data_IF_521298004356
#
_entry.id   IF_521298004356
#
_cell.length_a   1.000
_cell.length_b   1.000
_cell.length_c   1.000
_cell.angle_alpha   90.00
_cell.angle_beta   90.00
_cell.angle_gamma   90.00
#
_symmetry.space_group_name_H-M   'P 1'
#
loop_
_entity.id
_entity.type
_entity.pdbx_description
1 polymer ?
#
# COMPACT_ATOMS: atom_id res chain seq x y z
N UNK A 1 15.81 12.65 10.70
CA UNK A 1 15.12 14.00 11.64
C UNK A 1 14.04 13.92 12.28
N UNK A 2 13.68 14.99 12.90
CA UNK A 2 11.99 14.87 13.32
C UNK A 2 11.20 14.90 12.34
N UNK A 3 10.43 14.20 11.55
CA UNK A 3 9.21 14.02 10.51
C UNK A 3 8.03 14.11 11.26
N UNK A 4 7.54 14.80 10.13
CA UNK A 4 5.60 14.65 10.23
C UNK A 4 5.50 12.91 10.55
N UNK A 5 4.53 12.98 11.53
CA UNK A 5 4.56 11.22 11.87
C UNK A 5 2.34 11.34 11.68
N UNK A 6 1.91 12.98 11.55
CA UNK A 6 0.37 13.11 11.72
C UNK A 6 -0.12 12.27 10.09
N UNK A 7 -0.98 12.36 9.67
CA UNK A 7 -1.85 12.02 8.85
C UNK A 7 -1.59 13.33 7.84
N UNK A 8 -1.13 12.80 6.68
CA UNK A 8 -0.22 12.92 5.37
C UNK A 8 -1.37 13.77 4.30
N UNK A 9 -2.66 13.31 4.31
CA UNK A 9 -4.52 14.04 3.70
C UNK A 9 -5.56 13.88 5.14
N UNK A 10 -6.67 14.69 4.59
CA UNK A 10 -7.84 15.08 4.79
C UNK A 10 -9.00 14.18 4.00
N UNK A 11 -9.22 13.15 4.76
CA UNK A 11 -10.06 11.80 4.26
C UNK A 11 -11.08 12.35 3.72
N UNK A 12 -11.82 13.65 4.60
CA UNK A 12 -12.98 14.12 3.57
C UNK A 12 -13.09 14.84 2.47
N UNK A 13 -11.85 15.71 2.44
CA UNK A 13 -11.31 16.64 1.32
C UNK A 13 -11.03 15.61 0.21
N UNK A 14 -9.96 14.48 0.45
CA UNK A 14 -9.25 13.74 -0.67
C UNK A 14 -10.36 13.30 -1.47
N UNK A 15 -11.69 12.45 -0.46
CA UNK A 15 -12.78 11.74 -1.19
C UNK A 15 -13.90 12.90 -2.21
N UNK A 16 -13.66 14.39 -1.47
CA UNK A 16 -14.36 15.12 -2.26
C UNK A 16 -14.12 15.80 -3.86
N UNK A 17 -12.74 15.69 -4.03
CA UNK A 17 -11.90 16.06 -4.88
C UNK A 17 -12.24 14.92 -5.80
N UNK A 18 -11.80 13.81 -5.37
CA UNK A 18 -11.97 12.66 -6.11
C UNK A 18 -13.75 12.60 -6.63
N UNK A 19 -14.58 12.75 -6.11
CA UNK A 19 -15.82 12.87 -6.99
C UNK A 19 -16.34 14.45 -7.56
N UNK A 20 -15.02 15.11 -7.66
CA UNK A 20 -15.70 16.53 -8.35
C UNK A 20 -14.97 16.18 -9.67
N UNK A 21 -13.94 15.27 -9.65
CA UNK A 21 -12.96 15.02 -10.90
C UNK A 21 -12.46 13.40 -11.49
N UNK A 22 -12.88 12.53 -12.25
CA UNK A 22 -12.78 11.47 -12.41
C UNK A 22 -11.54 11.25 -12.52
N UNK A 23 -10.63 11.52 -12.00
CA UNK A 23 -8.83 11.29 -12.33
C UNK A 23 -8.81 10.04 -11.50
N UNK A 24 -7.72 9.20 -12.40
CA UNK A 24 -7.44 7.50 -11.68
C UNK A 24 -6.41 7.81 -10.73
N UNK A 25 -5.38 8.68 -10.71
CA UNK A 25 -4.57 9.62 -9.87
C UNK A 25 -5.63 10.18 -8.57
N UNK A 26 -6.43 10.35 -8.44
CA UNK A 26 -7.28 10.80 -7.40
C UNK A 26 -8.01 9.85 -6.78
N UNK A 27 -8.46 8.71 -7.50
CA UNK A 27 -8.87 7.82 -7.21
C UNK A 27 -8.22 6.77 -6.01
N UNK A 28 -6.76 7.00 -6.21
CA UNK A 28 -6.04 6.27 -5.78
C UNK A 28 -5.31 6.81 -4.45
N UNK A 29 -5.24 8.00 -4.67
CA UNK A 29 -5.30 9.15 -3.22
C UNK A 29 -6.36 8.75 -2.46
N UNK A 30 -7.79 8.65 -2.82
CA UNK A 30 -8.30 8.36 -1.85
C UNK A 30 -8.36 7.16 -1.59
N UNK A 31 -7.63 6.29 -1.93
CA UNK A 31 -7.54 4.63 -1.41
C UNK A 31 -6.77 4.71 -0.39
N UNK A 32 -5.26 5.84 -0.77
CA UNK A 32 -4.68 5.61 -0.17
C UNK A 32 -4.45 6.44 1.40
N UNK A 33 -5.52 7.34 1.31
CA UNK A 33 -5.69 8.34 2.73
C UNK A 33 -6.62 7.27 3.64
N UNK A 34 -6.91 6.16 3.33
CA UNK A 34 -7.94 4.82 4.63
C UNK A 34 -6.70 3.91 4.77
N UNK A 35 -5.58 4.49 4.59
CA UNK A 35 -4.45 3.95 5.62
C UNK A 35 -2.99 4.76 5.60
N UNK A 36 -3.19 6.32 5.68
CA UNK A 36 -2.60 7.20 5.59
C UNK A 36 -1.61 7.50 7.14
N UNK A 37 -1.83 6.20 7.94
CA UNK A 37 -0.87 6.30 9.15
C UNK A 37 0.15 5.55 9.08
N UNK A 38 0.16 5.08 8.12
CA UNK A 38 1.98 4.13 7.86
C UNK A 38 2.15 4.42 6.97
N UNK A 39 3.61 4.22 7.00
CA UNK A 39 4.66 4.26 5.90
C UNK A 39 4.36 2.91 4.83
N UNK A 40 4.77 3.71 3.90
CA UNK A 40 4.87 2.65 2.46
C UNK A 40 5.73 1.69 2.83
N UNK A 41 5.60 0.56 2.22
CA UNK A 41 6.44 -0.40 2.37
C UNK A 41 6.87 -0.86 0.56
N UNK A 42 8.18 -0.97 0.22
CA UNK A 42 8.79 -1.07 -1.16
C UNK A 42 9.01 -3.07 -0.81
N UNK A 43 7.90 -3.23 -1.71
CA UNK A 43 7.74 -4.87 -1.54
C UNK A 43 8.68 -5.46 -2.55
N UNK A 44 9.73 -4.78 -3.77
CA UNK A 44 10.26 -5.20 -4.38
C UNK A 44 11.70 -5.54 -3.50
N UNK A 45 12.20 -4.30 -2.65
CA UNK A 45 13.29 -4.04 -1.93
C UNK A 45 13.06 -5.20 -0.60
N UNK A 46 12.15 -5.44 -0.72
CA UNK A 46 11.87 -6.77 0.39
C UNK A 46 12.01 -8.32 0.00
N UNK A 47 12.07 -8.12 -1.16
CA UNK A 47 11.17 -9.30 -1.76
C UNK A 47 13.01 -9.70 -1.74
N UNK A 48 14.39 -8.41 -2.69
CA UNK A 48 15.24 -8.77 -2.63
C UNK A 48 15.82 -8.49 -1.95
N UNK A 49 15.66 -8.25 -0.62
CA UNK A 49 16.44 -8.75 0.37
C UNK A 49 16.19 -10.20 1.19
N UNK A 50 15.00 -10.74 1.08
CA UNK A 50 14.75 -12.02 1.40
C UNK A 50 15.30 -13.28 0.44
N UNK A 51 15.33 -12.61 -0.63
CA UNK A 51 15.61 -14.24 -2.07
C UNK A 51 14.52 -14.36 -2.30
N UNK A 52 13.31 -14.22 -2.63
CA UNK A 52 11.86 -14.36 -2.85
C UNK A 52 11.60 -13.50 -4.29
N UNK A 53 10.63 -14.35 -5.42
CA UNK A 53 10.46 -13.73 -6.54
C UNK A 53 9.41 -13.05 -6.07
N UNK A 54 9.41 -12.01 -7.26
CA UNK A 54 8.52 -10.18 -6.87
C UNK A 54 6.77 -10.86 -7.78
N UNK A 55 5.99 -11.01 -6.62
CA UNK A 55 4.18 -11.50 -7.07
C UNK A 55 4.31 -9.99 -8.11
N UNK A 56 3.06 -10.47 -8.37
CA UNK A 56 1.89 -9.11 -8.82
C UNK A 56 1.93 -8.62 -7.79
N UNK A 57 1.55 -7.23 -8.40
CA UNK A 57 1.56 -6.17 -6.97
C UNK A 57 -0.28 -6.35 -6.38
N UNK A 58 -0.90 -6.46 -7.75
CA UNK A 58 -2.63 -6.95 -7.60
C UNK A 58 -2.49 -8.24 -6.79
N UNK A 59 -1.98 -9.05 -7.34
CA UNK A 59 -2.46 -10.50 -6.42
C UNK A 59 -1.68 -10.27 -4.90
N UNK A 60 -0.69 -9.38 -4.63
CA UNK A 60 -0.27 -9.28 -3.28
C UNK A 60 -1.16 -8.49 -2.38
N UNK A 61 -1.71 -7.57 -3.23
CA UNK A 61 -2.72 -6.35 -2.76
C UNK A 61 -4.00 -7.56 -2.26
N UNK A 62 -4.42 -8.34 -3.01
CA UNK A 62 -5.71 -9.29 -2.77
C UNK A 62 -5.33 -10.28 -1.65
N UNK A 63 -3.96 -10.81 -1.84
CA UNK A 63 -3.88 -11.52 -0.28
C UNK A 63 -3.56 -10.88 0.78
N UNK A 64 -3.19 -9.84 0.43
CA UNK A 64 -3.60 -9.49 2.28
C UNK A 64 -4.72 -8.49 2.45
N UNK A 65 -5.75 -8.09 1.69
CA UNK A 65 -6.99 -7.97 1.67
C UNK A 65 -7.56 -9.14 2.43
N UNK A 66 -7.51 -10.35 2.22
CA UNK A 66 -7.77 -11.76 1.96
C UNK A 66 -7.96 -12.46 3.23
N UNK A 67 -6.62 -11.74 3.75
CA UNK A 67 -5.56 -12.14 5.15
C UNK A 67 -6.31 -10.73 6.46
N UNK A 68 -7.09 -10.22 5.90
CA UNK A 68 -7.77 -8.95 6.59
C UNK A 68 -7.04 -7.73 6.85
N UNK A 69 -5.88 -7.97 6.25
CA UNK A 69 -5.21 -6.35 6.45
C UNK A 69 -5.96 -5.47 5.37
N UNK A 70 -5.61 -4.10 5.48
CA UNK A 70 -5.79 -2.79 4.74
C UNK A 70 -4.56 -2.82 3.76
N UNK A 71 -4.36 -2.69 2.48
CA UNK A 71 -3.41 -2.72 1.46
C UNK A 71 -4.12 -1.81 0.55
N UNK A 72 -3.34 -0.70 0.15
CA UNK A 72 -3.20 0.31 -0.88
C UNK A 72 -1.88 0.41 -1.74
N UNK A 73 -2.17 0.98 -3.12
CA UNK A 73 -1.15 1.14 -4.01
C UNK A 73 -0.66 2.41 -3.75
N UNK A 74 0.57 3.10 -3.58
CA UNK A 74 0.76 4.36 -3.10
C UNK A 74 1.09 5.06 -4.37
N UNK A 75 0.22 6.41 -4.50
CA UNK A 75 1.31 7.50 -5.96
C UNK A 75 2.27 7.53 -5.54
N UNK A 76 3.36 7.55 -4.51
CA UNK A 76 4.61 7.58 -4.36
C UNK A 76 5.50 6.94 -5.12
N UNK A 77 4.77 5.78 -5.28
CA UNK A 77 6.10 4.67 -6.07
C UNK A 77 5.21 3.50 -6.48
N UNK A 78 5.77 2.95 -8.12
CA UNK A 78 5.09 2.17 -8.74
C UNK A 78 4.67 1.12 -7.56
N UNK A 79 6.07 0.38 -7.12
CA UNK A 79 6.35 -0.51 -6.28
C UNK A 79 6.08 -0.11 -4.36
N UNK A 80 5.27 0.46 -4.42
CA UNK A 80 4.85 1.02 -3.15
C UNK A 80 3.83 0.88 -2.58
N UNK A 81 3.84 -0.21 -1.27
CA UNK A 81 2.76 -0.77 -0.78
C UNK A 81 2.26 0.14 0.59
N UNK A 82 1.09 0.79 0.80
CA UNK A 82 0.86 1.06 2.32
C UNK A 82 -0.27 -0.15 2.53
N UNK A 83 0.36 -1.05 4.17
CA UNK A 83 -0.61 -1.84 4.15
C UNK A 83 -0.20 -1.44 6.06
N UNK A 84 -1.52 -2.25 6.79
CA UNK A 84 -1.19 -2.53 8.04
C UNK A 84 -0.94 -3.52 8.78
N UNK A 85 -0.54 -4.20 7.34
CA UNK A 85 0.45 -5.72 8.16
C UNK A 85 1.94 -5.28 8.49
N UNK A 86 2.49 -6.07 9.03
CA UNK A 86 4.20 -5.95 9.30
C UNK A 86 4.93 -6.28 8.25
N UNK A 87 5.97 -5.70 7.95
CA UNK A 87 6.85 -6.51 6.98
C UNK A 87 6.88 -8.36 7.01
N UNK A 88 7.06 -8.96 8.05
CA UNK A 88 6.99 -10.31 8.75
C UNK A 88 5.84 -11.02 7.68
N UNK A 89 4.71 -10.23 8.07
CA UNK A 89 3.45 -10.47 7.15
C UNK A 89 3.24 -11.07 6.08
N UNK A 90 4.01 -9.58 5.78
CA UNK A 90 4.01 -9.32 4.11
C UNK A 90 4.96 -10.28 3.25
N UNK A 91 5.81 -11.02 3.73
CA UNK A 91 7.19 -11.87 3.81
C UNK A 91 6.70 -13.14 3.60
N UNK A 92 5.67 -13.54 4.81
CA UNK A 92 4.94 -14.72 4.77
C UNK A 92 4.00 -14.88 3.89
N UNK A 93 3.27 -14.03 3.32
CA UNK A 93 2.20 -13.62 2.44
C UNK A 93 2.79 -14.14 0.97
N UNK A 94 4.19 -13.34 0.84
CA UNK A 94 4.86 -13.56 -0.61
C UNK A 94 5.11 -14.85 -0.97
N UNK A 95 5.77 -15.51 -0.01
CA UNK A 95 6.21 -16.66 -0.03
C UNK A 95 5.15 -17.58 -0.13
N UNK A 96 3.77 -17.84 -0.14
CA UNK A 96 2.62 -18.00 0.07
C UNK A 96 1.97 -18.52 -1.84
N UNK A 97 2.44 -17.31 -2.19
CA UNK A 97 2.04 -16.89 -3.38
C UNK A 97 3.01 -17.06 -4.71
N UNK A 98 4.58 -17.69 -3.90
CA UNK A 98 5.95 -17.71 -4.97
C UNK A 98 5.70 -19.42 -4.63
N UNK A 99 5.24 -20.28 -3.93
CA UNK A 99 5.22 -21.32 -3.86
C UNK A 99 4.74 -22.10 -4.76
#
# INVERSE_FOLDING_TARGET
GPLWTGPLWNNALAKAIAKMHEATMLKRIAEECKISNFPFIQYHALCKKNQLQIPKLTSLIAELKKAGFKAARTHFSDYGIRTTAKEKDIVKIIKQLTK
#
